data_IF_709867256886
#
_entry.id   IF_709867256886
#
_cell.length_a   1.000
_cell.length_b   1.000
_cell.length_c   1.000
_cell.angle_alpha   90.00
_cell.angle_beta   90.00
_cell.angle_gamma   90.00
#
_symmetry.space_group_name_H-M   'P 1'
#
loop_
_entity.id
_entity.type
_entity.pdbx_description
1 polymer ?
#
# COMPACT_ATOMS: atom_id res chain seq x y z
N UNK A 1 47.39 -24.71 21.51
CA UNK A 1 47.10 -23.75 20.07
C UNK A 1 46.40 -25.26 19.55
N UNK A 2 45.04 -25.04 19.55
CA UNK A 2 44.22 -26.15 18.71
C UNK A 2 44.09 -25.25 17.68
N UNK A 3 44.38 -26.23 16.48
CA UNK A 3 44.34 -25.98 15.07
C UNK A 3 43.17 -26.56 14.62
N UNK A 4 42.69 -25.75 14.36
CA UNK A 4 41.07 -25.87 13.82
C UNK A 4 41.55 -26.49 12.26
N UNK A 5 40.96 -27.41 11.87
CA UNK A 5 40.87 -27.70 10.47
C UNK A 5 39.55 -26.90 9.38
N UNK A 6 39.63 -25.81 9.13
CA UNK A 6 38.46 -25.71 8.48
C UNK A 6 38.35 -26.09 6.99
N UNK A 7 37.49 -27.04 7.09
CA UNK A 7 37.10 -27.10 5.09
C UNK A 7 36.66 -26.02 4.29
N UNK A 8 37.72 -25.31 3.51
CA UNK A 8 36.99 -24.23 2.94
C UNK A 8 36.19 -24.31 1.56
N UNK A 9 34.82 -24.25 1.88
CA UNK A 9 34.07 -24.40 1.49
C UNK A 9 34.12 -23.27 0.14
N UNK A 10 33.92 -22.98 -0.95
CA UNK A 10 34.46 -21.75 -1.38
C UNK A 10 33.38 -20.95 -1.69
N UNK A 11 32.32 -20.29 -0.73
CA UNK A 11 31.48 -19.85 -1.44
C UNK A 11 30.93 -18.95 0.38
N UNK A 12 31.60 -19.26 1.57
CA UNK A 12 31.53 -18.21 2.90
C UNK A 12 32.23 -17.61 3.00
N UNK A 13 31.86 -16.53 3.95
CA UNK A 13 33.08 -15.93 4.59
C UNK A 13 32.65 -15.45 5.56
N UNK A 14 33.72 -16.10 6.67
CA UNK A 14 33.86 -15.85 8.28
C UNK A 14 34.20 -14.70 8.98
N UNK A 15 32.67 -13.68 9.55
CA UNK A 15 33.91 -12.96 10.25
C UNK A 15 33.80 -13.37 11.99
N UNK A 16 34.67 -13.00 12.30
CA UNK A 16 35.00 -13.51 13.97
C UNK A 16 35.07 -11.45 14.71
N UNK A 17 33.63 -11.92 15.39
CA UNK A 17 33.58 -10.37 16.34
C UNK A 17 34.16 -10.88 17.44
N UNK A 18 35.38 -10.33 17.78
CA UNK A 18 36.46 -10.33 19.33
C UNK A 18 36.16 -11.76 20.06
N UNK A 19 37.46 -12.85 19.18
CA UNK A 19 37.32 -13.92 20.17
C UNK A 19 37.76 -14.23 21.18
N UNK A 20 37.69 -12.99 22.45
CA UNK A 20 37.36 -12.87 23.71
C UNK A 20 36.39 -13.21 24.88
N UNK A 21 35.25 -12.78 24.23
CA UNK A 21 34.03 -12.96 24.35
C UNK A 21 33.23 -14.37 24.12
N UNK A 22 33.27 -15.34 23.86
CA UNK A 22 32.79 -16.41 23.92
C UNK A 22 31.60 -16.51 22.69
N UNK A 23 31.88 -15.20 21.36
CA UNK A 23 30.97 -15.32 20.66
C UNK A 23 30.55 -16.23 19.44
N UNK A 24 29.56 -16.32 19.04
CA UNK A 24 28.99 -17.52 17.89
C UNK A 24 29.40 -16.96 16.57
N UNK A 25 30.51 -17.82 15.49
CA UNK A 25 30.57 -17.40 14.51
C UNK A 25 29.31 -17.68 14.16
N UNK A 26 29.20 -16.73 13.32
CA UNK A 26 27.86 -16.48 12.63
C UNK A 26 28.46 -17.03 11.26
N UNK A 27 27.72 -17.45 10.54
CA UNK A 27 28.07 -17.84 9.09
C UNK A 27 27.25 -16.72 8.38
N UNK A 28 27.52 -16.00 6.94
CA UNK A 28 27.05 -15.10 6.05
C UNK A 28 27.27 -15.87 5.08
N UNK A 29 26.24 -16.38 4.29
CA UNK A 29 26.19 -16.51 2.45
C UNK A 29 26.24 -15.48 2.16
N UNK A 30 27.55 -14.91 1.78
CA UNK A 30 28.20 -13.62 1.06
C UNK A 30 27.92 -13.92 -0.36
N UNK A 31 26.70 -14.70 -0.72
CA UNK A 31 26.06 -14.67 -2.42
C UNK A 31 24.73 -14.04 -2.87
N UNK A 32 25.50 -12.84 -3.62
CA UNK A 32 23.96 -12.73 -4.16
C UNK A 32 23.49 -13.53 -5.51
N UNK A 33 22.83 -14.07 -5.46
CA UNK A 33 22.04 -14.61 -6.71
C UNK A 33 20.72 -14.45 -6.93
N UNK A 34 20.73 -14.74 -8.21
CA UNK A 34 19.24 -15.04 -8.90
C UNK A 34 18.96 -16.40 -8.76
N UNK A 35 17.73 -17.28 -8.55
CA UNK A 35 16.95 -18.30 -8.91
C UNK A 35 17.03 -18.29 -10.56
N UNK A 36 16.75 -19.40 -10.50
CA UNK A 36 16.08 -19.98 -11.85
C UNK A 36 14.86 -18.69 -12.17
N UNK A 37 14.36 -18.70 -13.06
CA UNK A 37 13.39 -17.55 -13.43
C UNK A 37 12.44 -18.83 -14.01
N UNK A 38 11.26 -18.63 -13.60
CA UNK A 38 9.90 -18.73 -13.51
C UNK A 38 8.84 -18.10 -14.32
N UNK A 39 8.39 -18.73 -15.10
CA UNK A 39 7.30 -18.47 -16.47
C UNK A 39 6.35 -18.12 -15.55
N UNK A 40 5.18 -17.37 -15.04
CA UNK A 40 4.05 -17.72 -14.40
C UNK A 40 2.77 -17.56 -15.64
N UNK A 41 3.36 -16.54 -16.73
CA UNK A 41 2.20 -16.72 -17.70
C UNK A 41 2.55 -16.99 -18.91
N UNK A 42 2.31 -17.36 -19.80
CA UNK A 42 2.96 -17.81 -20.94
C UNK A 42 2.30 -17.06 -21.98
N UNK A 43 1.47 -16.17 -21.29
CA UNK A 43 1.03 -15.06 -22.92
C UNK A 43 1.18 -14.07 -22.50
N UNK A 44 1.44 -12.71 -23.23
CA UNK A 44 1.54 -11.79 -23.15
C UNK A 44 1.26 -11.14 -21.65
N UNK A 45 1.55 -10.07 -21.10
CA UNK A 45 0.64 -9.33 -19.79
C UNK A 45 1.67 -8.07 -19.59
N UNK A 46 1.24 -7.26 -19.20
CA UNK A 46 1.55 -6.17 -18.60
C UNK A 46 0.96 -5.39 -17.31
N UNK A 47 1.74 -4.35 -16.74
CA UNK A 47 1.43 -3.54 -15.39
C UNK A 47 1.57 -5.10 -14.35
N UNK A 48 2.65 -6.11 -13.99
CA UNK A 48 2.83 -6.22 -13.16
C UNK A 48 3.11 -5.85 -11.57
N UNK A 49 1.98 -6.26 -10.68
CA UNK A 49 1.52 -6.21 -9.67
C UNK A 49 2.49 -6.75 -8.54
N UNK A 50 3.54 -6.51 -7.76
CA UNK A 50 3.97 -7.58 -6.18
C UNK A 50 3.85 -7.40 -4.93
N UNK A 51 2.71 -8.08 -4.63
CA UNK A 51 2.42 -7.70 -3.11
C UNK A 51 2.60 -8.64 -2.27
N UNK A 52 3.14 -8.66 -1.06
CA UNK A 52 3.79 -9.77 0.25
C UNK A 52 2.49 -9.46 0.83
N UNK A 53 2.53 -11.20 1.48
CA UNK A 53 1.08 -11.48 2.14
C UNK A 53 1.96 -11.90 3.42
N UNK A 54 1.88 -11.04 4.57
CA UNK A 54 3.01 -11.37 5.81
C UNK A 54 1.87 -12.69 6.40
N UNK A 55 1.13 -12.19 7.03
CA UNK A 55 0.23 -13.28 7.33
C UNK A 55 0.18 -14.55 6.60
N UNK A 56 0.15 -14.99 5.11
CA UNK A 56 0.32 -15.98 4.39
C UNK A 56 1.58 -16.72 4.42
N UNK A 57 2.07 -15.79 3.93
CA UNK A 57 4.08 -16.05 3.91
C UNK A 57 3.47 -16.69 2.35
N UNK A 58 2.71 -15.84 1.22
CA UNK A 58 3.19 -15.55 0.21
C UNK A 58 3.17 -14.57 -0.71
N UNK A 59 3.69 -14.31 -1.74
CA UNK A 59 3.29 -13.42 -2.93
C UNK A 59 1.81 -13.31 -3.99
N UNK A 60 1.46 -12.31 -4.11
CA UNK A 60 0.68 -12.32 -4.82
C UNK A 60 1.25 -11.32 -6.37
N UNK A 61 0.85 -11.59 -7.04
CA UNK A 61 0.96 -11.49 -8.46
C UNK A 61 -0.02 -10.74 -8.94
N UNK A 62 -0.85 -9.67 -9.21
CA UNK A 62 -1.60 -9.22 -10.27
C UNK A 62 -0.92 -8.87 -11.25
N UNK A 63 -1.81 -9.20 -12.34
CA UNK A 63 -1.29 -8.27 -13.78
C UNK A 63 -2.27 -8.61 -14.56
N UNK A 64 -2.45 -7.91 -16.01
CA UNK A 64 -3.20 -7.95 -17.03
C UNK A 64 -2.63 -8.47 -18.09
N UNK A 65 -3.60 -9.78 -18.65
CA UNK A 65 -3.53 -10.82 -19.30
C UNK A 65 -3.68 -9.97 -20.49
N UNK A 66 -2.97 -9.71 -21.66
CA UNK A 66 -3.10 -9.16 -22.91
C UNK A 66 -3.42 -10.28 -24.04
N UNK A 67 -3.11 -11.35 -23.45
CA UNK A 67 -3.79 -12.68 -24.65
C UNK A 67 -4.82 -12.98 -24.42
N UNK A 68 -5.52 -12.26 -23.25
CA UNK A 68 -7.33 -12.37 -22.84
C UNK A 68 -7.93 -10.92 -22.57
N UNK A 69 -7.67 -10.23 -23.76
CA UNK A 69 -8.45 -9.12 -23.79
C UNK A 69 -7.98 -8.66 -22.82
N UNK A 70 -6.95 -8.48 -22.30
CA UNK A 70 -6.78 -7.06 -20.99
C UNK A 70 -6.78 -7.49 -19.65
N UNK A 71 -7.93 -9.09 -19.61
CA UNK A 71 -8.49 -8.76 -17.90
C UNK A 71 -7.47 -9.30 -16.63
N UNK A 72 -8.06 -8.60 -15.76
CA UNK A 72 -7.37 -8.71 -14.77
C UNK A 72 -6.76 -10.12 -13.91
N UNK A 73 -5.88 -10.42 -14.16
CA UNK A 73 -5.67 -12.00 -13.33
C UNK A 73 -4.42 -11.95 -12.37
N UNK A 74 -4.54 -12.79 -11.39
CA UNK A 74 -3.84 -13.12 -9.77
C UNK A 74 -2.94 -14.40 -9.99
N UNK A 75 -2.10 -14.48 -9.38
CA UNK A 75 -1.38 -15.90 -9.22
C UNK A 75 -0.85 -15.47 -7.39
N UNK A 76 -0.83 -16.87 -6.98
CA UNK A 76 0.11 -16.61 -5.61
C UNK A 76 1.14 -17.72 -5.74
N UNK A 77 2.29 -17.23 -5.70
CA UNK A 77 3.68 -17.60 -5.67
C UNK A 77 4.08 -17.80 -4.18
N UNK A 78 4.74 -18.80 -4.24
CA UNK A 78 5.22 -19.50 -2.98
C UNK A 78 6.53 -19.79 -3.46
N UNK A 79 7.58 -19.01 -2.37
CA UNK A 79 9.00 -19.02 -2.48
C UNK A 79 9.52 -20.49 -1.46
N UNK A 80 10.93 -21.03 -2.05
CA UNK A 80 11.31 -21.97 -1.28
C UNK A 80 12.78 -22.14 -1.91
N UNK A 81 13.70 -21.55 -0.83
CA UNK A 81 14.74 -21.56 -1.05
C UNK A 81 15.11 -19.60 -2.05
N UNK A 82 16.09 -20.25 -3.56
CA UNK A 82 15.82 -19.50 -4.71
C UNK A 82 14.51 -19.45 -5.80
N UNK A 83 13.76 -20.45 -5.90
CA UNK A 83 13.09 -20.71 -6.73
C UNK A 83 11.78 -19.74 -6.04
N UNK A 84 10.55 -19.65 -7.11
CA UNK A 84 9.15 -19.23 -6.85
C UNK A 84 8.55 -20.34 -8.07
N UNK A 85 7.47 -20.39 -7.14
CA UNK A 85 5.92 -21.58 -8.26
C UNK A 85 5.24 -21.01 -7.85
N UNK A 86 3.99 -20.89 -8.89
CA UNK A 86 3.15 -20.15 -8.95
C UNK A 86 1.33 -20.92 -9.15
N UNK A 87 0.95 -20.71 -7.85
CA UNK A 87 -0.81 -21.16 -8.43
C UNK A 87 -1.41 -20.83 -9.49
N UNK A 88 -2.70 -21.51 -10.05
CA UNK A 88 -3.36 -20.90 -11.00
C UNK A 88 -4.05 -19.59 -10.88
N UNK A 89 -4.14 -19.06 -12.33
CA UNK A 89 -4.63 -17.68 -12.23
C UNK A 89 -6.10 -17.43 -12.48
N UNK A 90 -5.99 -16.51 -11.04
CA UNK A 90 -7.99 -16.38 -10.74
C UNK A 90 -7.58 -15.39 -11.54
N UNK A 91 -9.10 -14.96 -12.25
CA UNK A 91 -9.34 -13.21 -12.65
C UNK A 91 -10.04 -12.33 -11.96
N UNK A 92 -9.57 -11.39 -11.82
CA UNK A 92 -10.11 -10.31 -10.80
C UNK A 92 -11.23 -9.14 -11.25
N UNK A 93 -10.75 -9.43 -12.75
CA UNK A 93 -11.71 -8.44 -13.82
C UNK A 93 -11.38 -8.73 -15.02
N UNK A 94 -13.17 -8.68 -15.38
CA UNK A 94 -13.49 -9.36 -16.50
C UNK A 94 -13.01 -8.49 -17.81
N UNK A 95 -13.16 -7.22 -17.62
CA UNK A 95 -12.62 -5.88 -19.10
C UNK A 95 -11.00 -5.94 -18.61
N UNK A 96 -10.62 -4.82 -20.03
CA UNK A 96 -9.24 -4.31 -19.80
C UNK A 96 -8.75 -3.69 -18.27
N UNK A 97 -7.79 -4.00 -18.08
CA UNK A 97 -7.46 -3.84 -17.23
C UNK A 97 -5.67 -2.77 -17.14
N UNK A 98 -5.57 -2.08 -16.28
CA UNK A 98 -4.34 -1.34 -16.98
C UNK A 98 -3.80 -0.98 -15.42
N UNK A 99 -2.24 -0.59 -14.81
CA UNK A 99 -1.71 0.13 -13.75
C UNK A 99 -2.65 -0.37 -12.58
N UNK A 100 -2.02 -1.65 -12.85
CA UNK A 100 -2.17 -2.67 -11.02
C UNK A 100 -1.00 -1.97 -10.10
N UNK A 101 -1.30 -2.46 -8.87
CA UNK A 101 -0.90 -1.58 -7.74
C UNK A 101 -1.70 -2.11 -6.37
N UNK A 102 -0.92 -2.78 -4.96
CA UNK A 102 -1.58 -3.02 -3.88
C UNK A 102 -0.84 -3.22 -3.12
N UNK A 103 -1.63 -3.26 -1.87
CA UNK A 103 -0.72 -3.17 -0.23
C UNK A 103 -1.26 -4.50 0.08
N UNK A 104 -0.60 -5.03 1.35
CA UNK A 104 -1.28 -5.41 2.29
C UNK A 104 -1.85 -5.24 3.31
N UNK A 105 -2.70 -5.38 4.02
CA UNK A 105 -3.63 -4.54 5.24
C UNK A 105 -3.18 -5.79 5.81
N UNK A 106 -2.02 -5.67 7.00
CA UNK A 106 -2.36 -6.11 8.32
C UNK A 106 -3.09 -6.61 9.02
N UNK A 107 -3.95 -5.23 9.62
CA UNK A 107 -4.50 -5.29 10.82
C UNK A 107 -6.19 -5.78 10.79
N UNK A 108 -6.79 -6.41 8.70
CA UNK A 108 -7.10 -7.45 8.49
C UNK A 108 -7.22 -8.53 7.40
N UNK A 109 -5.88 -9.34 7.71
CA UNK A 109 -4.78 -10.24 6.57
C UNK A 109 -5.94 -9.97 5.17
N UNK A 110 -5.64 -8.77 4.41
CA UNK A 110 -6.52 -8.57 3.20
C UNK A 110 -5.55 -8.03 2.98
N UNK A 111 -5.57 -8.05 1.32
CA UNK A 111 -4.71 -7.51 0.14
C UNK A 111 -5.66 -6.51 -0.65
N UNK A 112 -5.42 -5.31 -0.29
CA UNK A 112 -5.97 -4.46 -1.58
C UNK A 112 -5.60 -4.26 -2.82
N UNK A 113 -6.52 -3.98 -4.11
CA UNK A 113 -5.38 -4.05 -5.26
C UNK A 113 -6.11 -2.85 -5.88
N UNK A 114 -5.39 -1.77 -6.63
CA UNK A 114 -5.71 -0.77 -6.95
C UNK A 114 -5.83 -0.92 -8.56
N UNK A 115 -6.65 -0.39 -9.37
CA UNK A 115 -6.44 -0.69 -11.02
C UNK A 115 -7.27 -0.15 -11.92
N UNK A 116 -6.88 0.34 -13.05
CA UNK A 116 -7.60 0.84 -14.08
C UNK A 116 -8.55 -0.27 -14.69
N UNK A 117 -9.36 0.03 -14.61
CA UNK A 117 -10.64 -0.98 -15.52
C UNK A 117 -11.54 -0.27 -16.34
N UNK A 118 -11.05 -0.53 -17.68
CA UNK A 118 -11.80 0.21 -18.77
C UNK A 118 -11.48 1.82 -18.50
N UNK A 119 -10.83 2.08 -18.29
CA UNK A 119 -10.38 3.60 -17.97
C UNK A 119 -11.12 4.32 -16.77
N UNK A 120 -11.84 3.18 -15.96
CA UNK A 120 -12.38 3.58 -14.53
C UNK A 120 -10.76 3.09 -13.56
N UNK A 121 -11.13 4.40 -12.67
CA UNK A 121 -10.21 3.66 -11.29
C UNK A 121 -10.99 3.05 -10.52
N UNK A 122 -10.10 1.63 -9.91
CA UNK A 122 -11.22 0.95 -9.61
C UNK A 122 -10.40 0.16 -8.44
N UNK A 123 -10.83 -0.40 -6.80
CA UNK A 123 -10.44 -1.46 -6.06
C UNK A 123 -10.76 -2.18 -5.85
N UNK A 124 -10.46 -3.64 -5.26
CA UNK A 124 -11.03 -5.23 -4.87
C UNK A 124 -9.85 -5.24 -4.04
N UNK A 125 -10.87 -6.02 -3.08
CA UNK A 125 -10.24 -6.97 -2.38
C UNK A 125 -10.19 -8.18 -1.96
N UNK A 126 -8.95 -8.86 -1.53
CA UNK A 126 -8.67 -9.84 -2.12
C UNK A 126 -8.25 -10.87 -0.42
N UNK A 127 -8.51 -12.17 -0.72
CA UNK A 127 -8.13 -12.51 0.52
C UNK A 127 -7.32 -14.22 -0.13
N UNK A 128 -6.43 -14.13 0.79
CA UNK A 128 -5.08 -15.48 0.02
C UNK A 128 -5.51 -16.75 1.49
N UNK A 129 -5.53 -18.03 0.51
CA UNK A 129 -5.85 -19.45 1.21
C UNK A 129 -4.70 -20.29 0.65
N UNK A 130 -4.29 -20.61 1.00
CA UNK A 130 -2.94 -21.65 1.08
C UNK A 130 -2.38 -20.95 -0.59
N UNK A 131 -2.41 -21.44 -1.62
CA UNK A 131 -2.14 -21.18 -2.96
C UNK A 131 -3.20 -20.45 -3.93
N UNK A 132 -4.23 -20.13 -3.37
CA UNK A 132 -5.41 -20.05 -3.99
C UNK A 132 -5.81 -18.33 -3.47
N UNK A 133 -6.47 -17.77 -4.30
CA UNK A 133 -6.59 -16.13 -3.82
C UNK A 133 -8.61 -16.23 -4.20
N UNK A 134 -9.14 -15.09 -3.54
CA UNK A 134 -10.48 -15.05 -3.60
C UNK A 134 -10.39 -13.50 -3.83
N UNK A 135 -11.61 -13.06 -4.81
CA UNK A 135 -12.22 -11.32 -4.28
C UNK A 135 -13.46 -11.24 -4.31
N UNK A 136 -13.14 -9.94 -3.47
CA UNK A 136 -14.36 -9.36 -3.02
C UNK A 136 -15.33 -8.42 -4.44
N UNK A 137 -16.28 -7.93 -4.46
CA UNK A 137 -16.99 -6.85 -5.30
C UNK A 137 -15.78 -5.83 -5.43
N UNK A 138 -15.73 -5.65 -6.56
CA UNK A 138 -15.13 -4.37 -7.24
C UNK A 138 -16.10 -3.21 -7.21
N UNK A 139 -15.20 -1.60 -6.62
CA UNK A 139 -16.00 -0.50 -6.60
C UNK A 139 -15.03 0.70 -7.30
N UNK A 140 -15.93 1.03 -7.79
CA UNK A 140 -14.65 2.20 -8.57
C UNK A 140 -14.95 3.53 -7.72
N UNK A 141 -13.30 4.16 -7.59
CA UNK A 141 -13.48 5.32 -7.14
C UNK A 141 -13.62 6.39 -7.89
N UNK A 142 -13.22 6.67 -9.40
CA UNK A 142 -13.16 7.23 -10.34
C UNK A 142 -13.55 6.92 -11.49
N UNK A 143 -14.72 7.51 -12.12
CA UNK A 143 -15.45 6.90 -13.14
C UNK A 143 -15.41 7.84 -14.56
N UNK A 144 -14.25 9.24 -14.71
CA UNK A 144 -13.17 9.71 -15.37
C UNK A 144 -12.09 8.95 -16.15
N UNK A 145 -11.28 9.00 -17.12
CA UNK A 145 -10.02 8.60 -17.53
C UNK A 145 -9.10 8.52 -16.20
N UNK A 146 -8.83 7.77 -15.66
CA UNK A 146 -7.60 7.43 -14.58
C UNK A 146 -6.57 6.54 -15.26
N UNK A 147 -5.52 6.54 -14.35
CA UNK A 147 -3.86 6.21 -14.90
C UNK A 147 -3.19 6.34 -13.80
N UNK A 148 -1.84 6.09 -13.95
CA UNK A 148 -1.12 6.05 -12.98
C UNK A 148 -1.23 6.02 -11.79
N UNK A 149 -1.60 5.14 -11.34
CA UNK A 149 -1.87 4.26 -10.21
C UNK A 149 -1.06 3.87 -9.15
N UNK A 150 -0.72 4.57 -8.03
CA UNK A 150 0.45 4.46 -6.92
C UNK A 150 -0.75 4.00 -5.77
N UNK A 151 0.17 3.34 -5.00
CA UNK A 151 -0.69 2.72 -3.54
C UNK A 151 0.30 2.51 -2.39
N UNK A 152 0.32 3.39 -1.16
CA UNK A 152 0.27 2.97 0.32
C UNK A 152 -0.91 2.96 1.27
N UNK A 153 -0.26 1.98 1.99
CA UNK A 153 -0.83 2.33 3.57
C UNK A 153 -0.53 3.00 4.47
N UNK A 154 -1.69 3.76 4.95
CA UNK A 154 -1.88 4.49 5.77
C UNK A 154 -1.58 3.17 7.15
N UNK A 155 -0.51 3.05 7.88
CA UNK A 155 -0.37 2.05 8.90
C UNK A 155 -0.95 2.24 10.36
N UNK A 156 -1.53 4.04 10.24
CA UNK A 156 -2.04 4.45 11.74
C UNK A 156 -3.40 3.98 11.65
N UNK A 157 -3.87 4.36 10.93
CA UNK A 157 -5.29 3.89 10.32
C UNK A 157 -5.62 2.36 9.84
N UNK A 158 -4.96 1.55 9.42
CA UNK A 158 -5.09 0.79 8.51
C UNK A 158 -6.05 1.42 6.61
N UNK A 159 -5.86 2.31 6.85
CA UNK A 159 -6.41 2.60 4.95
C UNK A 159 -4.92 2.37 4.23
N UNK A 160 -5.67 1.86 3.11
CA UNK A 160 -5.08 2.05 1.73
C UNK A 160 -5.25 3.51 1.25
N UNK A 161 -4.27 4.06 0.62
CA UNK A 161 -3.79 5.37 -0.12
C UNK A 161 -3.90 5.23 -1.25
N UNK A 162 -4.76 5.75 -2.36
CA UNK A 162 -4.24 5.77 -3.63
C UNK A 162 -4.17 7.12 -4.57
N UNK A 163 -3.24 7.43 -4.58
CA UNK A 163 -2.62 8.20 -5.57
C UNK A 163 -2.92 8.19 -6.98
N UNK A 164 -3.27 8.82 -7.96
CA UNK A 164 -3.69 8.54 -9.53
C UNK A 164 -3.79 9.52 -10.24
N UNK A 165 -3.57 9.56 -11.06
CA UNK A 165 -3.79 10.50 -12.52
C UNK A 165 -5.59 10.38 -13.09
N UNK A 166 -6.30 11.70 -13.06
CA UNK A 166 -7.63 11.54 -13.37
C UNK A 166 -7.63 13.38 -14.15
N UNK A 167 -7.60 13.11 -15.72
CA UNK A 167 -7.69 14.58 -15.84
C UNK A 167 -8.52 15.45 -15.71
N UNK A 168 -8.29 16.72 -15.76
CA UNK A 168 -6.52 16.82 -16.00
C UNK A 168 -5.72 17.12 -14.41
N UNK A 169 -6.07 16.49 -13.72
CA UNK A 169 -5.30 16.60 -12.28
C UNK A 169 -4.57 15.21 -11.54
N UNK A 170 -3.71 15.06 -11.00
CA UNK A 170 -3.65 14.20 -10.27
C UNK A 170 -4.29 14.38 -8.54
N UNK A 171 -4.54 13.51 -8.19
CA UNK A 171 -5.85 12.60 -7.37
C UNK A 171 -5.27 11.78 -5.98
N UNK A 172 -5.82 12.11 -4.88
CA UNK A 172 -5.85 11.22 -3.88
C UNK A 172 -7.12 10.48 -3.41
N UNK A 173 -7.22 9.40 -3.08
CA UNK A 173 -8.41 8.59 -2.48
C UNK A 173 -7.90 7.51 -1.18
N UNK A 174 -8.62 7.90 -0.27
CA UNK A 174 -8.39 6.47 1.05
C UNK A 174 -9.70 5.39 0.84
N UNK A 175 -9.22 4.60 0.85
CA UNK A 175 -10.32 3.32 0.96
C UNK A 175 -10.39 2.94 2.08
N UNK A 176 -11.58 2.39 2.49
CA UNK A 176 -11.84 2.10 4.04
C UNK A 176 -12.39 0.58 3.41
N UNK A 177 -11.98 -0.52 4.25
CA UNK A 177 -11.95 -2.05 3.86
C UNK A 177 -12.90 -2.53 4.85
N UNK A 178 -13.78 -3.26 4.52
CA UNK A 178 -15.04 -3.71 5.88
C UNK A 178 -15.09 -5.70 5.20
N UNK A 179 -14.70 -6.27 5.73
CA UNK A 179 -14.48 -7.35 5.08
C UNK A 179 -13.65 -8.02 3.62
N UNK A 180 -14.45 -8.10 3.00
CA UNK A 180 -14.64 -8.53 1.19
C UNK A 180 -14.77 -7.02 0.37
N UNK A 181 -15.23 -5.95 0.79
CA UNK A 181 -15.86 -5.11 0.54
C UNK A 181 -14.87 -3.68 0.39
N UNK A 182 -15.04 -2.82 0.03
CA UNK A 182 -14.65 -1.50 -0.42
C UNK A 182 -15.34 -0.89 -0.64
N UNK A 183 -14.60 0.71 0.08
CA UNK A 183 -15.29 1.86 -0.53
C UNK A 183 -14.64 3.45 0.00
N UNK A 184 -14.66 4.34 -0.76
CA UNK A 184 -13.92 5.11 -1.22
C UNK A 184 -14.64 6.58 -0.72
N UNK A 185 -13.76 7.13 0.07
CA UNK A 185 -14.12 8.81 0.63
C UNK A 185 -14.28 9.36 -1.10
N UNK A 186 -14.33 10.96 -0.81
CA UNK A 186 -14.59 11.26 -1.90
C UNK A 186 -13.06 11.70 -2.28
N UNK A 187 -12.22 12.15 -3.54
CA UNK A 187 -11.01 12.17 -3.90
C UNK A 187 -10.64 13.37 -4.00
N UNK A 188 -9.73 13.72 -3.95
CA UNK A 188 -9.14 15.19 -3.32
C UNK A 188 -7.99 15.50 -4.34
N UNK A 189 -7.97 16.70 -5.12
CA UNK A 189 -7.22 16.85 -5.98
C UNK A 189 -5.51 17.59 -6.01
N UNK A 190 -4.51 17.50 -6.41
CA UNK A 190 -3.48 17.83 -5.65
C UNK A 190 -3.33 19.63 -6.27
N UNK A 191 -3.21 19.51 -7.43
CA UNK A 191 -3.27 20.34 -8.37
C UNK A 191 -4.59 20.50 -9.51
N UNK A 192 -4.23 21.49 -10.23
CA UNK A 192 -5.36 22.44 -10.89
C UNK A 192 -4.42 22.24 -12.90
N UNK A 193 -3.69 21.32 -12.88
CA UNK A 193 -3.10 21.16 -14.07
C UNK A 193 -2.88 19.73 -14.21
N UNK A 194 -2.78 19.25 -15.60
CA UNK A 194 -2.34 17.88 -16.36
C UNK A 194 -1.03 17.73 -15.36
N UNK A 195 -1.43 16.39 -14.94
CA UNK A 195 -0.07 15.84 -14.51
C UNK A 195 0.49 14.74 -14.53
N UNK A 196 1.12 14.22 -14.52
CA UNK A 196 2.08 12.67 -15.22
C UNK A 196 2.68 12.01 -14.25
N UNK A 197 2.98 11.01 -14.16
CA UNK A 197 3.91 10.01 -13.80
C UNK A 197 3.83 10.28 -12.33
N UNK A 198 3.08 9.68 -11.76
CA UNK A 198 3.01 10.28 -10.21
C UNK A 198 3.40 8.88 -9.10
N UNK A 199 3.62 9.14 -7.82
CA UNK A 199 3.86 7.89 -6.53
C UNK A 199 3.19 8.79 -5.21
N UNK A 200 3.13 7.66 -4.42
CA UNK A 200 2.96 8.16 -3.14
C UNK A 200 3.67 7.41 -2.26
N UNK A 201 3.88 8.02 -0.30
CA UNK A 201 4.52 6.83 -0.11
C UNK A 201 3.95 7.66 1.23
N UNK A 202 3.46 6.64 2.14
CA UNK A 202 3.29 6.97 3.76
C UNK A 202 4.35 6.91 4.41
N UNK A 203 4.45 8.13 5.56
CA UNK A 203 5.42 8.67 6.31
C UNK A 203 5.06 8.56 7.39
N UNK A 204 4.98 7.17 8.10
CA UNK A 204 4.97 6.89 9.57
C UNK A 204 5.40 7.67 10.71
N UNK A 205 6.07 8.19 10.51
CA UNK A 205 7.06 9.40 11.25
C UNK A 205 6.13 10.49 11.64
N UNK A 206 5.81 11.21 10.18
CA UNK A 206 4.80 12.25 10.30
C UNK A 206 2.93 12.53 10.03
N UNK A 207 3.02 10.74 9.90
CA UNK A 207 1.54 10.95 9.55
C UNK A 207 0.86 11.56 8.63
N UNK A 208 1.69 11.26 7.42
CA UNK A 208 0.89 12.21 6.32
C UNK A 208 1.62 11.32 4.86
N UNK A 209 1.39 11.15 4.07
CA UNK A 209 1.86 10.91 3.00
C UNK A 209 2.37 12.05 1.91
N UNK A 210 3.20 11.07 1.02
CA UNK A 210 4.10 12.28 0.66
C UNK A 210 3.80 11.72 -1.03
N UNK A 211 3.22 12.49 -1.74
CA UNK A 211 3.10 12.38 -3.02
C UNK A 211 3.81 13.01 -4.17
N UNK A 212 4.56 12.33 -5.17
CA UNK A 212 5.15 13.43 -6.01
C UNK A 212 4.62 12.91 -7.59
N UNK A 213 4.63 14.05 -8.53
CA UNK A 213 4.49 13.67 -9.69
C UNK A 213 4.83 15.07 -11.06
N UNK A 214 4.81 14.41 -12.66
CA UNK A 214 5.03 15.43 -12.76
C UNK A 214 4.31 16.59 -13.45
N UNK A 215 4.64 17.67 -12.86
CA UNK A 215 3.47 18.99 -13.24
C UNK A 215 4.11 19.34 -14.86
N UNK A 216 3.02 19.14 -15.82
CA UNK A 216 3.37 19.81 -17.14
C UNK A 216 3.06 21.09 -17.08
N UNK A 217 1.75 21.99 -16.56
CA UNK A 217 1.88 23.49 -16.34
C UNK A 217 3.18 23.99 -15.76
N UNK A 218 3.97 23.42 -15.00
CA UNK A 218 4.88 24.15 -14.72
C UNK A 218 6.23 23.64 -15.34
N UNK A 219 6.21 23.56 -16.61
CA UNK A 219 7.28 23.27 -17.34
C UNK A 219 7.36 21.95 -17.52
N UNK A 220 6.53 20.76 -17.04
CA UNK A 220 7.04 19.58 -16.58
C UNK A 220 8.08 19.02 -15.39
N UNK A 221 7.81 20.04 -14.58
CA UNK A 221 8.72 20.23 -13.23
C UNK A 221 8.71 18.72 -12.20
N UNK A 222 9.33 17.98 -11.73
CA UNK A 222 8.71 17.61 -10.16
C UNK A 222 8.59 18.03 -9.28
N UNK A 223 7.20 17.78 -8.83
CA UNK A 223 6.54 18.37 -8.07
C UNK A 223 5.87 17.37 -6.84
N UNK A 224 6.64 18.13 -5.91
CA UNK A 224 5.61 17.00 -4.15
C UNK A 224 4.74 17.83 -3.87
N UNK A 225 3.84 16.77 -3.05
CA UNK A 225 2.91 17.32 -2.00
C UNK A 225 2.42 16.93 -0.95
N UNK A 226 2.14 17.42 0.21
CA UNK A 226 2.16 16.17 1.15
C UNK A 226 0.55 16.16 1.64
N UNK A 227 -0.10 14.59 2.00
CA UNK A 227 -1.13 14.69 2.23
C UNK A 227 -1.76 14.02 3.37
N UNK A 228 -2.77 14.99 3.84
CA UNK A 228 -2.96 14.20 5.35
C UNK A 228 -4.18 13.63 5.49
N UNK A 229 -4.30 12.36 5.51
CA UNK A 229 -4.79 11.19 6.14
C UNK A 229 -5.72 11.64 6.83
N UNK A 230 -7.23 11.63 6.38
CA UNK A 230 -8.82 11.26 7.44
C UNK A 230 -8.12 10.67 8.38
N UNK A 231 -7.59 11.53 9.53
CA UNK A 231 -7.71 10.87 11.19
C UNK A 231 -9.33 10.37 11.32
N UNK A 232 -9.18 9.06 11.50
CA UNK A 232 -10.29 9.08 11.99
C UNK A 232 -10.35 9.15 13.88
N UNK A 233 -10.88 10.26 14.07
CA UNK A 233 -11.28 10.37 15.63
C UNK A 233 -11.20 8.84 16.42
N UNK A 234 -10.16 7.99 17.18
CA UNK A 234 -10.22 7.09 17.42
C UNK A 234 -11.30 7.32 18.33
N UNK A 235 -12.32 6.16 18.71
CA UNK A 235 -13.81 6.40 20.04
C UNK A 235 -13.53 7.16 20.38
N UNK A 236 -14.69 8.27 21.03
CA UNK A 236 -14.52 9.41 21.78
C UNK A 236 -14.69 9.11 23.13
N UNK A 237 -14.43 9.49 23.93
CA UNK A 237 -14.06 8.71 25.11
C UNK A 237 -15.30 9.99 25.89
N UNK A 238 -16.71 9.23 26.42
CA UNK A 238 -17.84 10.10 26.72
C UNK A 238 -17.24 11.25 28.05
N UNK A 239 -17.70 12.32 28.36
CA UNK A 239 -17.48 13.08 29.26
C UNK A 239 -15.94 13.61 29.02
N UNK A 240 -15.03 13.77 27.60
CA UNK A 240 -14.09 14.04 27.79
C UNK A 240 -13.67 15.34 26.51
N UNK A 241 -13.00 16.26 27.04
CA UNK A 241 -12.94 17.44 26.20
C UNK A 241 -12.41 17.04 24.84
N UNK A 242 -12.80 17.89 23.38
CA UNK A 242 -11.71 17.76 22.56
C UNK A 242 -11.47 19.40 21.74
N UNK A 243 -10.53 19.17 21.88
CA UNK A 243 -9.64 20.45 21.01
C UNK A 243 -9.54 20.36 19.47
N UNK A 244 -9.63 21.18 18.65
CA UNK A 244 -9.02 21.26 16.87
C UNK A 244 -7.38 21.93 17.16
N UNK A 245 -6.72 21.49 17.03
CA UNK A 245 -5.72 21.78 16.53
C UNK A 245 -5.30 22.88 15.55
N UNK A 246 -3.94 23.78 15.53
CA UNK A 246 -3.35 24.25 14.18
C UNK A 246 -3.27 23.38 12.80
N UNK A 247 -3.16 22.30 13.13
CA UNK A 247 -2.60 21.07 11.84
C UNK A 247 -4.00 20.83 11.28
N UNK A 248 -4.67 20.75 12.20
CA UNK A 248 -6.70 20.44 11.54
C UNK A 248 -6.60 19.12 12.40
N UNK A 249 -6.10 18.67 13.13
CA UNK A 249 -6.08 17.34 13.85
C UNK A 249 -6.77 17.50 15.76
N UNK A 250 -7.65 16.24 16.04
CA UNK A 250 -8.07 16.75 16.84
C UNK A 250 -8.28 16.05 17.91
N UNK A 251 -7.89 17.05 19.21
CA UNK A 251 -7.43 16.27 20.76
C UNK A 251 -7.54 16.09 21.78
N UNK A 252 -7.29 15.52 22.34
CA UNK A 252 -7.75 15.76 24.15
C UNK A 252 -6.77 16.96 24.72
N UNK A 253 -6.28 16.96 24.15
CA UNK A 253 -4.98 18.00 24.86
C UNK A 253 -4.86 19.12 23.92
N UNK A 254 -5.07 20.24 24.93
CA UNK A 254 -4.92 21.80 24.06
C UNK A 254 -3.63 22.22 24.33
N UNK A 255 -3.37 21.71 22.75
CA UNK A 255 -1.75 22.94 22.33
C UNK A 255 -2.17 23.78 21.49
N UNK A 256 -1.03 25.08 22.25
CA UNK A 256 -1.40 26.50 21.37
C UNK A 256 -1.33 26.48 19.81
N UNK A 257 -1.71 27.20 19.28
CA UNK A 257 -3.30 27.19 18.77
C UNK A 257 -4.28 25.84 18.89
N UNK A 258 -5.03 26.21 19.89
CA UNK A 258 -5.95 25.21 19.34
C UNK A 258 -7.85 25.79 19.99
N UNK A 259 -8.70 25.00 19.72
CA UNK A 259 -9.81 25.93 19.61
C UNK A 259 -10.53 24.38 20.34
N UNK A 260 -11.39 24.95 21.46
CA UNK A 260 -12.24 23.24 21.75
C UNK A 260 -13.52 23.88 20.90
N UNK A 261 -13.58 22.09 20.59
CA UNK A 261 -14.80 21.71 19.72
C UNK A 261 -16.09 21.53 21.25
N UNK A 262 -15.63 20.77 22.23
CA UNK A 262 -16.59 20.44 22.96
C UNK A 262 -16.45 19.19 23.68
N UNK A 263 -17.39 18.48 24.50
CA UNK A 263 -17.40 17.70 25.16
C UNK A 263 -17.97 16.36 24.30
N UNK A 264 -17.22 14.82 24.49
CA UNK A 264 -17.80 14.03 23.98
C UNK A 264 -19.18 13.71 25.06
N UNK A 265 -20.06 13.38 24.20
CA UNK A 265 -21.24 12.49 24.76
C UNK A 265 -21.26 10.90 24.33
N UNK A 266 -20.66 10.48 23.79
CA UNK A 266 -20.66 9.02 23.58
C UNK A 266 -19.27 8.46 22.82
N UNK A 267 -19.24 7.30 22.48
CA UNK A 267 -17.90 7.12 21.68
C UNK A 267 -17.93 7.56 19.76
N UNK A 268 -19.24 8.38 19.51
CA UNK A 268 -19.29 8.98 18.26
C UNK A 268 -20.00 10.32 17.83
N UNK A 269 -20.26 10.93 19.18
CA UNK A 269 -20.83 12.34 19.11
C UNK A 269 -20.42 12.94 20.06
N UNK A 270 -20.03 14.45 19.78
CA UNK A 270 -19.39 15.47 20.58
C UNK A 270 -20.68 16.46 20.68
N UNK A 271 -20.79 17.17 21.63
CA UNK A 271 -21.49 18.65 22.08
C UNK A 271 -21.00 19.41 21.52
N UNK A 272 -21.01 20.43 20.49
CA UNK A 272 -20.22 21.60 20.18
C UNK A 272 -20.29 22.63 21.46
N UNK A 273 -19.06 23.25 21.19
CA UNK A 273 -19.23 24.70 22.49
C UNK A 273 -18.37 25.31 21.36
N UNK A 274 -19.32 26.08 21.23
CA UNK A 274 -19.18 27.58 19.75
C UNK A 274 -18.87 28.36 21.12
N UNK A 275 -17.93 28.73 21.58
CA UNK A 275 -17.35 30.36 22.71
C UNK A 275 -17.70 31.30 21.37
N UNK A 276 -18.68 31.86 21.96
CA UNK A 276 -19.41 32.95 21.11
C UNK A 276 -18.58 34.69 21.68
#
# INVERSE_FOLDING_TARGET
>A
ISTYDFELFSNFTFFLDDPKNGDQIRQYENRTVFGAETVFESNQCSYPALIYDANANKTVLAYSHIGDSSKGKARIGTITGTSISFGAAVEFNTSSTSNCWGTFIPSTNKIFLAYTAANHGTGIVATVSGTSISFGAPTAWETAGSGHVSVTLDSSTSKPIVAYYAAPTFRVVEATISGTSVSFNTPLATSTGSVEDGSCVYDSNSDKVVISYRDTPNSGHGTAAVYTPSSTLSTLVAGTDYYLQGDGSVSTTSTSPAVKLGKALSTTSINLEFNT
#
